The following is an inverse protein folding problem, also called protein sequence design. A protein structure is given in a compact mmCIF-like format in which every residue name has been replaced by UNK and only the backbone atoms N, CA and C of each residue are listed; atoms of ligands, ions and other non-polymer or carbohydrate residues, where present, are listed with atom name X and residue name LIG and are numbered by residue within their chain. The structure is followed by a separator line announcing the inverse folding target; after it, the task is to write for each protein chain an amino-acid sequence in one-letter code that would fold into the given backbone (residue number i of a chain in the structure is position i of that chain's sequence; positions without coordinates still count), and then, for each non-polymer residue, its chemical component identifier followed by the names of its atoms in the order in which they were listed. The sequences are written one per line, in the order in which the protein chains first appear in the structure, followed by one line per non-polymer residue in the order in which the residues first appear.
data_IF_177152844914
#
_entry.id   IF_177152844914
#
_cell.length_a   1.000
_cell.length_b   1.000
_cell.length_c   1.000
_cell.angle_alpha   90.00
_cell.angle_beta   90.00
_cell.angle_gamma   90.00
#
_symmetry.space_group_name_H-M   'P 1'
#
loop_
_entity.id
_entity.type
_entity.pdbx_description
1 polymer ?
#
# COMPACT_ATOMS: atom_id res chain seq x y z
N UNK A 1 -27.58 3.57 -7.67
CA UNK A 1 -27.30 4.95 -7.73
C UNK A 1 -28.86 5.12 -8.25
N UNK A 2 -29.69 6.22 -7.61
CA UNK A 2 -30.98 6.79 -8.30
C UNK A 2 -30.82 7.94 -9.57
N UNK A 3 -31.74 8.08 -9.91
CA UNK A 3 -31.83 9.68 -10.73
C UNK A 3 -31.73 10.94 -9.51
N UNK A 4 -31.43 11.89 -10.58
CA UNK A 4 -31.52 13.06 -9.75
C UNK A 4 -32.71 13.17 -9.68
N UNK A 5 -32.95 14.38 -8.39
CA UNK A 5 -34.60 14.57 -7.98
C UNK A 5 -35.02 15.62 -9.07
N UNK A 6 -33.92 16.69 -10.02
CA UNK A 6 -34.48 17.57 -10.90
C UNK A 6 -34.65 16.62 -12.57
N UNK A 7 -34.46 15.57 -12.40
CA UNK A 7 -34.79 14.82 -13.88
C UNK A 7 -33.53 15.17 -15.08
N UNK A 8 -32.67 15.70 -14.13
CA UNK A 8 -31.56 16.20 -15.11
C UNK A 8 -30.98 15.42 -16.29
N UNK A 9 -31.08 13.69 -15.75
CA UNK A 9 -30.44 12.61 -16.56
C UNK A 9 -29.27 12.31 -16.04
N UNK A 10 -28.65 12.95 -14.90
CA UNK A 10 -27.49 12.61 -13.56
C UNK A 10 -27.93 12.12 -12.66
N UNK A 11 -26.95 11.49 -11.50
CA UNK A 11 -27.40 10.39 -10.56
C UNK A 11 -27.47 11.74 -9.18
N UNK A 12 -28.19 11.21 -7.97
CA UNK A 12 -28.11 11.83 -7.02
C UNK A 12 -27.61 11.10 -5.94
N UNK A 13 -27.55 12.13 -5.12
CA UNK A 13 -26.54 11.31 -3.77
C UNK A 13 -27.46 11.79 -2.34
N UNK A 14 -27.40 10.98 -1.59
CA UNK A 14 -28.10 11.01 0.22
C UNK A 14 -27.70 12.76 0.49
N UNK A 15 -26.38 12.96 0.35
CA UNK A 15 -25.48 14.38 0.97
C UNK A 15 -25.68 15.37 0.14
N UNK A 16 -26.39 15.23 -1.14
CA UNK A 16 -26.88 16.47 -1.68
C UNK A 16 -28.50 16.05 -1.56
N UNK A 17 -29.25 15.86 -1.13
CA UNK A 17 -30.78 15.81 -0.71
C UNK A 17 -31.35 15.13 -2.54
N UNK A 18 -30.45 14.14 -2.90
CA UNK A 18 -30.80 13.54 -3.80
C UNK A 18 -30.55 14.28 -5.06
N UNK A 19 -30.10 15.48 -5.27
CA UNK A 19 -30.12 16.31 -6.69
C UNK A 19 -28.35 15.92 -6.83
N UNK A 20 -27.83 16.03 -8.17
CA UNK A 20 -26.54 15.64 -8.70
C UNK A 20 -25.96 17.37 -8.13
N UNK A 21 -24.54 17.30 -8.14
CA UNK A 21 -23.34 18.54 -7.50
C UNK A 21 -23.72 19.45 -8.35
N UNK A 22 -24.61 19.52 -10.12
CA UNK A 22 -24.74 21.07 -10.37
C UNK A 22 -26.45 21.57 -9.79
N UNK A 23 -27.26 20.26 -9.94
CA UNK A 23 -28.74 20.94 -9.40
C UNK A 23 -28.86 21.10 -8.23
N UNK A 24 -27.94 20.45 -7.40
CA UNK A 24 -28.20 21.10 -5.65
C UNK A 24 -27.90 22.38 -5.56
N UNK A 25 -26.52 22.85 -6.51
CA UNK A 25 -26.33 24.33 -5.99
C UNK A 25 -27.50 25.20 -6.59
N UNK A 26 -28.75 25.02 -7.51
CA UNK A 26 -29.47 25.07 -8.18
C UNK A 26 -30.82 25.54 -6.93
N UNK A 27 -31.10 24.29 -5.90
CA UNK A 27 -32.40 23.96 -5.64
C UNK A 27 -31.95 23.71 -4.10
N UNK A 28 -30.62 24.92 -3.74
CA UNK A 28 -30.12 23.91 -2.08
C UNK A 28 -31.00 24.81 -1.08
N UNK A 29 -31.83 26.09 -1.77
CA UNK A 29 -32.57 26.74 -0.94
C UNK A 29 -34.28 26.24 -0.71
N UNK A 30 -34.38 25.27 -1.19
CA UNK A 30 -35.81 24.82 -1.17
C UNK A 30 -35.68 23.77 -0.04
N UNK A 31 -36.30 23.92 1.55
CA UNK A 31 -36.88 23.00 2.20
C UNK A 31 -37.34 22.21 2.35
N UNK A 32 -37.71 21.69 1.06
CA UNK A 32 -38.16 20.53 0.50
C UNK A 32 -37.99 19.50 1.42
N UNK A 33 -37.67 19.32 2.42
CA UNK A 33 -37.74 18.02 3.46
C UNK A 33 -38.69 16.48 2.60
N UNK A 34 -39.91 16.80 2.59
CA UNK A 34 -40.88 16.22 2.40
C UNK A 34 -40.61 14.95 0.63
N UNK A 35 -40.48 15.99 0.15
CA UNK A 35 -40.12 15.56 -1.47
C UNK A 35 -38.52 14.43 -1.27
N UNK A 36 -37.48 15.30 -0.62
CA UNK A 36 -36.28 14.33 -0.11
C UNK A 36 -36.81 13.20 0.59
N UNK A 37 -37.71 12.93 1.71
CA UNK A 37 -37.97 11.64 2.24
C UNK A 37 -38.28 10.92 1.20
N UNK A 38 -39.58 11.18 0.62
CA UNK A 38 -40.10 10.22 -0.57
C UNK A 38 -38.66 9.71 -2.00
N UNK A 39 -38.06 10.61 -1.77
CA UNK A 39 -36.80 10.33 -2.63
C UNK A 39 -35.93 8.76 -2.05
N UNK A 40 -35.43 9.50 -0.91
CA UNK A 40 -34.66 8.48 -0.24
C UNK A 40 -35.73 7.14 0.18
N UNK A 41 -36.66 7.08 0.12
CA UNK A 41 -37.38 5.87 0.48
C UNK A 41 -37.27 4.57 -0.49
N UNK A 42 -37.45 5.44 -2.04
CA UNK A 42 -37.65 4.97 -3.43
C UNK A 42 -36.29 4.63 -3.64
N UNK A 43 -35.08 5.39 -3.40
CA UNK A 43 -33.86 5.26 -3.11
C UNK A 43 -33.28 3.99 -2.51
N UNK A 44 -33.56 3.84 -0.79
CA UNK A 44 -33.30 2.87 -0.54
C UNK A 44 -33.92 1.28 -0.87
N UNK A 45 -35.58 1.36 -1.68
CA UNK A 45 -36.13 0.42 -2.18
C UNK A 45 -35.66 0.04 -3.45
N UNK A 46 -34.82 0.69 -4.22
CA UNK A 46 -33.99 0.22 -5.34
C UNK A 46 -32.44 0.07 -5.14
N UNK A 47 -32.10 0.72 -3.93
CA UNK A 47 -30.44 0.04 -3.86
C UNK A 47 -30.83 -1.72 -2.97
N UNK A 48 -31.87 -1.85 -2.52
CA UNK A 48 -32.01 -3.08 -1.83
C UNK A 48 -32.04 -4.59 -2.65
N UNK A 49 -33.19 -3.58 -3.44
CA UNK A 49 -33.78 -4.68 -4.71
C UNK A 49 -32.24 -5.12 -5.56
N UNK A 50 -31.22 -4.39 -5.36
CA UNK A 50 -29.84 -4.49 -6.39
C UNK A 50 -28.81 -5.28 -5.81
N UNK A 51 -29.32 -5.03 -4.22
CA UNK A 51 -28.49 -6.22 -3.40
C UNK A 51 -28.89 -7.57 -3.16
N UNK A 52 -30.22 -7.64 -3.13
CA UNK A 52 -31.06 -8.82 -2.98
C UNK A 52 -31.22 -9.67 -4.38
N UNK A 53 -30.90 -9.33 -6.03
CA UNK A 53 -30.14 -9.55 -6.90
C UNK A 53 -28.96 -9.99 -6.97
N UNK A 54 -28.36 -9.07 -6.46
CA UNK A 54 -26.68 -9.44 -6.48
C UNK A 54 -26.41 -10.77 -5.79
N UNK A 55 -27.08 -10.96 -4.41
CA UNK A 55 -26.88 -11.70 -3.46
C UNK A 55 -27.48 -13.44 -4.44
N UNK A 56 -28.87 -13.02 -4.77
CA UNK A 56 -29.17 -14.52 -5.39
C UNK A 56 -28.61 -14.72 -6.70
N UNK A 57 -27.85 -13.89 -7.28
CA UNK A 57 -26.50 -14.24 -8.48
C UNK A 57 -25.56 -14.74 -7.91
N UNK A 58 -24.98 -14.53 -6.23
CA UNK A 58 -24.14 -15.26 -5.67
C UNK A 58 -23.86 -16.26 -5.29
N UNK A 59 -25.32 -16.54 -5.11
CA UNK A 59 -25.90 -18.00 -4.22
C UNK A 59 -26.13 -18.81 -5.28
N UNK A 60 -26.61 -18.26 -6.73
CA UNK A 60 -26.63 -19.69 -7.91
C UNK A 60 -25.37 -19.87 -8.19
N UNK A 61 -24.61 -18.65 -8.08
CA UNK A 61 -23.24 -19.26 -8.46
C UNK A 61 -22.40 -20.15 -7.85
N UNK A 62 -22.41 -19.74 -6.32
CA UNK A 62 -22.11 -21.16 -5.54
C UNK A 62 -22.62 -22.35 -5.70
N UNK A 63 -24.00 -22.39 -5.93
CA UNK A 63 -24.68 -24.11 -5.98
C UNK A 63 -23.98 -24.64 -7.55
N UNK A 64 -23.99 -23.31 -8.53
CA UNK A 64 -23.51 -24.39 -10.05
C UNK A 64 -22.09 -24.22 -9.87
N UNK A 65 -21.14 -24.08 -8.74
CA UNK A 65 -19.62 -24.55 -8.71
C UNK A 65 -19.96 -26.14 -8.77
N UNK A 66 -19.95 -27.21 -9.74
CA UNK A 66 -19.60 -28.70 -9.68
C UNK A 66 -18.34 -28.91 -9.07
N UNK A 67 -18.31 -29.89 -7.81
CA UNK A 67 -17.68 -30.41 -6.97
C UNK A 67 -16.80 -31.59 -7.52
N UNK A 68 -15.56 -30.64 -8.52
CA UNK A 68 -14.85 -31.59 -9.87
C UNK A 68 -13.88 -31.17 -9.49
N UNK A 69 -13.03 -32.49 -8.29
CA UNK A 69 -12.14 -32.94 -7.77
C UNK A 69 -11.00 -33.66 -8.89
N UNK A 70 -11.25 -33.21 -10.57
CA UNK A 70 -10.88 -33.65 -11.20
C UNK A 70 -9.93 -32.93 -12.49
N UNK A 71 -9.17 -32.58 -11.59
CA UNK A 71 -7.33 -31.26 -12.44
C UNK A 71 -7.48 -32.47 -13.99
N UNK A 72 -8.01 -32.26 -15.15
CA UNK A 72 -7.81 -32.77 -16.36
C UNK A 72 -8.15 -31.83 -17.27
N UNK A 73 -7.71 -30.46 -18.07
CA UNK A 73 -7.89 -30.12 -19.10
C UNK A 73 -8.99 -29.18 -18.76
N UNK A 74 -9.10 -28.04 -18.11
CA UNK A 74 -9.88 -27.28 -18.62
C UNK A 74 -10.35 -26.61 -20.37
N UNK A 75 -11.91 -27.71 -20.16
CA UNK A 75 -12.55 -27.36 -21.38
C UNK A 75 -12.80 -25.85 -21.24
N UNK A 76 -12.88 -24.81 -22.38
CA UNK A 76 -12.91 -23.27 -22.81
C UNK A 76 -14.10 -23.82 -22.11
N UNK A 77 -14.68 -22.91 -21.15
CA UNK A 77 -16.04 -22.65 -20.86
C UNK A 77 -16.96 -22.16 -21.83
N UNK A 78 -17.67 -22.96 -22.75
CA UNK A 78 -18.78 -21.93 -23.32
C UNK A 78 -20.42 -21.17 -22.46
N UNK A 79 -20.05 -20.59 -21.98
CA UNK A 79 -20.89 -19.47 -21.29
C UNK A 79 -20.16 -18.28 -20.07
N UNK A 80 -19.01 -18.53 -20.15
CA UNK A 80 -18.81 -16.66 -20.05
C UNK A 80 -19.57 -15.60 -20.57
N UNK A 81 -20.28 -15.12 -19.51
CA UNK A 81 -20.80 -13.88 -19.70
C UNK A 81 -19.93 -12.55 -20.86
N UNK A 82 -20.03 -12.88 -22.11
CA UNK A 82 -19.29 -11.61 -22.77
C UNK A 82 -20.17 -10.43 -22.58
N UNK A 83 -18.92 -9.62 -22.33
CA UNK A 83 -19.43 -8.29 -21.83
C UNK A 83 -20.31 -7.66 -23.13
N UNK A 84 -20.87 -6.68 -22.57
CA UNK A 84 -21.65 -6.38 -24.01
C UNK A 84 -21.20 -5.38 -24.64
N UNK A 85 -21.00 -5.39 -25.78
CA UNK A 85 -20.35 -4.63 -26.55
C UNK A 85 -20.93 -2.78 -26.61
N UNK A 86 -19.37 -2.13 -26.04
CA UNK A 86 -19.29 -1.07 -25.99
C UNK A 86 -19.71 -0.26 -27.19
N UNK A 87 -20.56 1.04 -26.28
CA UNK A 87 -21.47 1.75 -26.75
C UNK A 87 -20.62 2.48 -27.86
N UNK A 88 -21.06 3.10 -28.65
CA UNK A 88 -20.42 4.25 -30.06
C UNK A 88 -20.20 5.18 -29.30
N UNK A 89 -20.47 5.45 -28.26
CA UNK A 89 -19.95 6.77 -27.20
C UNK A 89 -19.12 6.54 -26.35
N UNK A 90 -19.31 5.43 -25.45
CA UNK A 90 -18.49 4.46 -24.76
C UNK A 90 -16.81 4.61 -25.65
N UNK A 91 -17.45 3.68 -26.85
CA UNK A 91 -15.79 3.95 -27.63
C UNK A 91 -15.44 5.07 -27.87
N UNK A 92 -15.72 6.28 -28.22
CA UNK A 92 -15.14 7.23 -28.96
C UNK A 92 -14.83 8.05 -27.41
N UNK A 93 -14.90 8.02 -26.25
CA UNK A 93 -14.93 7.88 -24.89
C UNK A 93 -13.24 7.44 -24.81
N UNK A 94 -13.26 6.19 -24.72
CA UNK A 94 -11.95 5.35 -24.76
C UNK A 94 -10.79 5.17 -26.33
N UNK A 95 -11.52 5.64 -27.39
CA UNK A 95 -10.35 6.22 -28.21
C UNK A 95 -10.10 7.75 -27.76
N UNK A 96 -10.39 8.43 -26.62
CA UNK A 96 -10.01 9.77 -26.57
C UNK A 96 -8.76 9.23 -25.60
N UNK A 97 -7.21 9.21 -26.04
CA UNK A 97 -5.92 9.17 -25.54
C UNK A 97 -6.01 9.57 -23.99
N UNK A 98 -6.48 10.81 -23.64
CA UNK A 98 -6.29 11.61 -22.58
C UNK A 98 -7.03 10.71 -21.86
N UNK A 99 -8.93 10.13 -21.82
CA UNK A 99 -8.96 9.08 -21.32
C UNK A 99 -8.92 7.96 -20.57
N UNK A 100 -8.39 7.67 -21.85
CA UNK A 100 -7.37 6.20 -21.92
C UNK A 100 -6.40 6.20 -20.83
N UNK A 101 -5.40 7.37 -21.11
CA UNK A 101 -4.04 7.34 -20.69
C UNK A 101 -5.02 7.30 -19.07
N UNK A 102 -5.83 8.30 -18.76
CA UNK A 102 -6.07 8.45 -17.18
C UNK A 102 -7.21 7.02 -16.62
N UNK A 103 -7.49 6.07 -17.22
CA UNK A 103 -7.92 4.77 -17.39
C UNK A 103 -6.73 3.84 -16.75
N UNK A 104 -5.89 3.94 -17.70
CA UNK A 104 -5.24 2.79 -17.72
C UNK A 104 -3.67 3.03 -16.48
N UNK A 105 -3.96 4.03 -15.81
CA UNK A 105 -3.51 4.83 -14.76
C UNK A 105 -3.45 3.94 -13.19
N UNK A 106 -4.74 3.33 -13.70
CA UNK A 106 -5.41 2.77 -12.58
C UNK A 106 -5.21 0.76 -12.98
N UNK A 107 -4.83 0.40 -14.02
CA UNK A 107 -4.88 -1.01 -14.67
C UNK A 107 -3.38 -1.89 -14.73
N UNK A 108 -3.54 -2.30 -14.11
CA UNK A 108 -2.51 -3.52 -14.36
C UNK A 108 -2.11 -4.24 -15.45
N UNK A 109 -0.83 -4.73 -15.96
CA UNK A 109 -0.99 -5.68 -17.01
C UNK A 109 -1.94 -6.75 -17.08
N UNK A 110 -1.80 -7.53 -16.08
CA UNK A 110 -2.81 -8.39 -15.84
C UNK A 110 -4.37 -8.22 -15.74
N UNK A 111 -4.28 -6.95 -15.47
CA UNK A 111 -5.40 -6.56 -16.22
C UNK A 111 -6.18 -6.39 -17.70
N UNK A 112 -5.13 -5.51 -17.98
CA UNK A 112 -5.27 -5.20 -19.34
C UNK A 112 -5.06 -5.99 -20.71
N UNK A 113 -4.45 -7.17 -20.23
CA UNK A 113 -4.48 -8.57 -21.38
C UNK A 113 -6.02 -8.95 -21.27
N UNK A 114 -6.59 -9.47 -20.32
CA UNK A 114 -8.24 -9.58 -20.13
C UNK A 114 -8.75 -8.52 -20.83
N UNK A 115 -8.52 -7.31 -20.27
CA UNK A 115 -9.44 -6.12 -20.98
C UNK A 115 -9.70 -6.12 -22.48
N UNK A 116 -8.05 -6.07 -23.12
CA UNK A 116 -7.41 -6.01 -24.31
C UNK A 116 -8.93 -7.52 -25.33
N UNK A 117 -8.13 -8.21 -24.46
CA UNK A 117 -9.50 -9.22 -25.11
C UNK A 117 -10.33 -9.25 -25.23
N UNK A 118 -10.88 -8.79 -24.10
CA UNK A 118 -12.54 -8.89 -24.34
C UNK A 118 -13.19 -7.64 -24.90
N UNK A 119 -12.33 -6.90 -25.75
CA UNK A 119 -13.10 -5.80 -26.49
C UNK A 119 -11.82 -5.32 -27.88
N UNK A 120 -12.73 -5.93 -29.24
CA UNK A 120 -11.91 -5.77 -30.32
C UNK A 120 -11.13 -4.41 -30.57
N UNK A 121 -12.39 -3.26 -30.40
CA UNK A 121 -12.28 -1.78 -30.20
C UNK A 121 -11.35 -1.31 -29.17
N UNK A 122 -11.28 -1.65 -28.29
CA UNK A 122 -9.81 -1.49 -27.10
C UNK A 122 -8.67 -2.04 -27.81
N UNK A 123 -8.32 -3.49 -28.16
CA UNK A 123 -7.09 -3.95 -28.91
C UNK A 123 -6.54 -2.90 -30.03
N UNK A 124 -6.90 -2.26 -30.54
CA UNK A 124 -6.81 -1.03 -30.86
C UNK A 124 -5.88 0.33 -30.78
N UNK A 125 -6.53 0.60 -29.67
CA UNK A 125 -6.03 1.48 -28.45
C UNK A 125 -5.30 1.22 -27.81
N UNK A 126 -5.21 0.24 -26.93
CA UNK A 126 -4.38 -0.77 -26.02
C UNK A 126 -3.22 -0.98 -26.99
N UNK A 127 -2.78 -1.03 -28.05
CA UNK A 127 -1.96 -1.55 -29.23
C UNK A 127 -1.41 -0.42 -29.59
N UNK A 128 -1.38 0.84 -28.90
CA UNK A 128 -1.27 2.30 -29.25
C UNK A 128 0.04 2.26 -28.79
N UNK A 129 1.26 2.60 -29.05
CA UNK A 129 2.81 2.70 -28.56
C UNK A 129 2.50 3.82 -27.65
N UNK A 130 1.92 4.63 -27.65
CA UNK A 130 1.73 6.03 -26.49
C UNK A 130 1.00 5.45 -25.20
N UNK A 131 0.14 4.45 -25.18
CA UNK A 131 -0.39 3.84 -23.98
C UNK A 131 0.57 3.06 -23.10
N UNK A 132 1.35 2.50 -23.57
CA UNK A 132 2.28 1.46 -23.53
C UNK A 132 3.46 2.71 -22.61
N UNK A 133 3.66 3.53 -23.47
CA UNK A 133 4.57 4.94 -23.25
C UNK A 133 4.24 5.46 -21.50
N UNK A 134 2.75 6.24 -21.49
CA UNK A 134 2.16 6.77 -20.59
C UNK A 134 2.22 5.94 -19.57
N UNK A 135 1.95 4.72 -19.31
CA UNK A 135 2.00 3.74 -18.52
C UNK A 135 3.32 3.49 -18.18
N UNK A 136 4.63 2.97 -18.63
CA UNK A 136 5.80 2.74 -18.43
C UNK A 136 6.67 4.02 -17.66
N UNK A 137 5.79 5.38 -18.23
CA UNK A 137 6.47 7.03 -17.45
C UNK A 137 5.78 7.02 -16.53
N UNK A 138 4.79 6.44 -15.94
CA UNK A 138 4.02 6.39 -14.80
C UNK A 138 4.21 5.16 -13.65
N UNK A 139 4.37 4.06 -14.37
CA UNK A 139 4.81 3.07 -13.14
C UNK A 139 6.63 2.92 -12.71
N UNK A 140 7.63 3.53 -14.09
CA UNK A 140 8.82 3.48 -13.55
C UNK A 140 9.59 4.89 -13.75
N UNK A 141 8.82 5.93 -14.54
CA UNK A 141 9.36 7.30 -14.86
C UNK A 141 9.79 7.57 -15.93
N UNK A 142 10.12 8.38 -16.61
CA UNK A 142 10.08 8.74 -18.07
C UNK A 142 11.67 8.98 -18.60
N UNK A 143 12.45 8.85 -17.35
CA UNK A 143 14.30 9.00 -17.44
C UNK A 143 14.03 7.34 -17.81
N UNK A 144 13.79 6.13 -16.82
CA UNK A 144 13.44 4.77 -17.05
C UNK A 144 13.34 4.35 -18.62
N UNK A 145 12.52 5.09 -19.01
CA UNK A 145 11.89 4.73 -20.58
C UNK A 145 12.48 4.61 -21.49
N UNK A 146 12.58 6.25 -21.29
CA UNK A 146 13.62 7.01 -22.47
C UNK A 146 15.39 5.83 -22.41
N UNK A 147 15.99 5.39 -21.51
CA UNK A 147 16.93 4.51 -21.67
C UNK A 147 16.79 2.99 -21.56
N UNK A 148 15.25 2.70 -21.31
CA UNK A 148 15.56 1.22 -21.97
C UNK A 148 14.83 1.48 -23.45
N UNK A 149 14.27 2.20 -24.48
CA UNK A 149 14.13 3.14 -25.67
C UNK A 149 15.61 2.81 -26.46
N UNK A 150 16.49 3.68 -25.56
CA UNK A 150 17.47 3.85 -26.50
C UNK A 150 18.64 2.39 -26.32
N UNK A 151 18.53 1.51 -25.08
CA UNK A 151 19.20 0.13 -25.43
C UNK A 151 18.30 -0.53 -26.33
N UNK A 152 17.41 -0.56 -26.54
CA UNK A 152 16.04 -1.35 -27.26
C UNK A 152 16.60 -1.05 -28.98
N UNK A 153 16.93 -0.04 -29.32
CA UNK A 153 17.12 0.34 -30.54
C UNK A 153 18.54 0.31 -31.17
N UNK A 154 19.31 -0.23 -30.18
CA UNK A 154 20.78 -0.98 -30.59
C UNK A 154 20.53 -2.16 -30.73
N UNK A 155 19.42 -2.81 -30.72
CA UNK A 155 18.74 -4.47 -30.78
C UNK A 155 17.74 -4.67 -31.83
N UNK A 156 17.08 -3.48 -32.69
CA UNK A 156 16.22 -3.64 -33.83
C UNK A 156 14.86 -3.98 -33.33
N UNK A 157 14.46 -3.92 -31.93
CA UNK A 157 13.07 -4.00 -31.17
C UNK A 157 12.98 -2.47 -29.92
N UNK A 158 11.68 -2.19 -31.06
CA UNK A 158 11.28 -0.86 -30.43
C UNK A 158 10.42 0.17 -30.30
N UNK A 159 9.62 -0.68 -29.28
CA UNK A 159 8.09 -0.76 -28.46
C UNK A 159 8.33 -0.45 -26.82
N UNK A 160 7.76 0.50 -26.39
CA UNK A 160 7.38 0.42 -24.78
C UNK A 160 6.49 -0.89 -24.47
N UNK A 161 5.54 -1.64 -25.35
CA UNK A 161 4.89 -2.22 -25.15
C UNK A 161 6.17 -3.71 -25.30
N UNK A 162 6.72 -4.03 -26.06
CA UNK A 162 7.58 -4.79 -26.15
C UNK A 162 8.65 -5.03 -25.07
N UNK A 163 9.64 -3.35 -24.54
CA UNK A 163 10.12 -3.64 -23.24
C UNK A 163 9.18 -4.23 -21.91
N UNK A 164 8.16 -3.52 -21.97
CA UNK A 164 7.10 -4.46 -20.65
C UNK A 164 6.89 -5.08 -20.81
N UNK A 165 6.52 -6.22 -22.10
CA UNK A 165 6.54 -7.63 -21.83
C UNK A 165 8.06 -8.79 -21.08
N UNK A 166 9.16 -7.85 -21.76
CA UNK A 166 10.28 -8.46 -21.28
C UNK A 166 10.14 -8.39 -19.66
N UNK A 167 10.30 -7.25 -19.15
CA UNK A 167 9.68 -6.98 -18.30
C UNK A 167 9.02 -7.75 -17.20
N UNK A 168 7.89 -8.37 -17.60
CA UNK A 168 7.16 -9.10 -17.25
C UNK A 168 7.84 -9.91 -17.46
N UNK A 169 8.29 -10.41 -18.18
CA UNK A 169 8.52 -12.10 -18.58
C UNK A 169 9.73 -12.32 -17.10
N UNK A 170 11.11 -11.62 -17.25
CA UNK A 170 11.83 -11.49 -16.04
C UNK A 170 11.13 -11.16 -14.82
N UNK A 171 10.56 -10.85 -14.44
CA UNK A 171 10.36 -10.61 -13.50
C UNK A 171 9.17 -11.87 -12.96
N UNK A 172 8.68 -12.47 -13.80
CA UNK A 172 7.47 -13.76 -13.32
C UNK A 172 9.08 -14.92 -13.15
N UNK A 173 9.88 -14.98 -13.87
CA UNK A 173 11.10 -15.72 -13.76
C UNK A 173 11.66 -15.53 -12.35
N UNK A 174 11.61 -14.80 -11.76
CA UNK A 174 12.40 -14.41 -10.57
C UNK A 174 11.35 -14.69 -9.15
N UNK A 175 10.13 -14.59 -9.80
CA UNK A 175 9.26 -15.04 -8.39
C UNK A 175 9.33 -16.39 -7.96
N UNK A 176 10.35 -17.38 -8.16
CA UNK A 176 10.27 -18.56 -7.81
C UNK A 176 11.80 -18.57 -6.89
N UNK A 177 12.78 -17.42 -6.99
CA UNK A 177 13.62 -17.53 -6.41
C UNK A 177 13.83 -16.79 -5.39
N UNK A 178 14.32 -17.24 -3.93
CA UNK A 178 14.66 -16.27 -2.47
C UNK A 178 15.27 -15.05 -2.41
N UNK A 179 16.52 -15.55 -3.66
CA UNK A 179 17.57 -14.20 -3.79
C UNK A 179 17.90 -13.91 -4.57
N UNK A 180 18.18 -12.68 -4.67
CA UNK A 180 18.71 -11.65 -6.11
C UNK A 180 19.79 -11.38 -5.42
N UNK A 181 20.75 -11.17 -6.94
CA UNK A 181 22.21 -10.99 -7.20
C UNK A 181 22.52 -9.12 -7.33
N UNK A 182 23.47 -9.09 -6.52
CA UNK A 182 23.85 -7.64 -7.23
C UNK A 182 23.90 -7.33 -8.38
N UNK A 183 24.74 -8.16 -9.09
CA UNK A 183 24.90 -7.71 -10.50
C UNK A 183 23.79 -7.67 -11.76
N UNK A 184 22.87 -8.76 -11.16
CA UNK A 184 21.11 -9.11 -12.12
C UNK A 184 20.29 -7.66 -11.41
N UNK A 185 20.59 -7.42 -10.35
CA UNK A 185 19.95 -5.88 -10.12
C UNK A 185 20.31 -4.40 -10.45
N UNK A 186 21.15 -4.62 -10.73
CA UNK A 186 22.14 -3.47 -11.47
C UNK A 186 21.78 -3.28 -12.54
N UNK A 187 21.77 -4.31 -13.67
CA UNK A 187 20.99 -4.56 -15.05
C UNK A 187 19.85 -4.46 -15.13
N UNK A 188 18.80 -4.89 -14.01
CA UNK A 188 17.52 -5.14 -14.05
C UNK A 188 16.84 -4.61 -13.23
N UNK A 189 16.75 -3.37 -12.17
CA UNK A 189 16.20 -2.96 -10.98
C UNK A 189 15.16 -3.24 -10.67
N UNK A 190 14.18 -3.31 -11.89
CA UNK A 190 12.77 -3.82 -11.62
C UNK A 190 12.46 -5.28 -11.38
N UNK A 191 13.22 -5.92 -11.60
CA UNK A 191 13.51 -7.00 -10.97
C UNK A 191 13.10 -7.47 -9.29
N UNK A 192 12.95 -6.14 -9.11
CA UNK A 192 12.60 -6.29 -7.22
C UNK A 192 11.52 -6.50 -6.87
N UNK A 193 10.88 -6.12 -7.85
CA UNK A 193 8.89 -6.12 -7.79
C UNK A 193 8.73 -7.80 -7.60
N UNK A 194 10.06 -8.48 -8.17
CA UNK A 194 9.52 -10.15 -8.02
C UNK A 194 9.35 -10.78 -6.65
N UNK A 195 10.13 -10.28 -6.09
CA UNK A 195 10.88 -10.54 -4.71
C UNK A 195 9.59 -9.90 -3.37
N UNK A 196 8.77 -8.52 -3.87
CA UNK A 196 7.72 -7.98 -3.11
C UNK A 196 7.01 -8.89 -2.95
N UNK A 197 6.26 -9.24 -2.08
CA UNK A 197 4.88 -9.57 -1.25
C UNK A 197 3.95 -9.17 -1.90
N UNK A 198 4.02 -7.92 -2.18
CA UNK A 198 2.47 -7.52 -2.71
C UNK A 198 2.85 -6.61 -3.80
N UNK A 199 1.97 -6.47 -4.70
CA UNK A 199 1.92 -6.03 -6.17
C UNK A 199 1.89 -4.27 -5.91
N UNK A 200 3.06 -4.26 -6.92
CA UNK A 200 2.93 -2.74 -6.99
C UNK A 200 2.61 -1.91 -8.46
N UNK A 201 2.00 -1.05 -8.05
CA UNK A 201 1.40 0.06 -8.94
C UNK A 201 2.61 1.02 -9.68
N UNK A 202 3.56 1.64 -8.47
CA UNK A 202 4.79 2.18 -9.03
C UNK A 202 5.90 1.60 -8.22
N UNK A 203 7.03 1.61 -9.12
CA UNK A 203 8.44 1.16 -9.04
C UNK A 203 9.67 2.48 -9.61
N UNK A 204 9.89 3.20 -9.29
CA UNK A 204 10.73 3.67 -9.63
C UNK A 204 12.08 4.72 -9.04
N UNK A 205 13.26 4.82 -9.37
CA UNK A 205 14.29 5.97 -8.73
C UNK A 205 13.58 6.93 -8.17
N UNK A 206 13.69 7.18 -7.00
CA UNK A 206 13.75 8.61 -6.08
C UNK A 206 13.40 9.68 -7.31
N UNK A 207 12.76 10.57 -7.08
CA UNK A 207 12.38 12.03 -7.80
C UNK A 207 12.26 11.78 -9.23
N UNK A 208 11.75 10.48 -9.67
CA UNK A 208 11.19 10.26 -11.36
C UNK A 208 9.88 10.21 -11.41
N UNK A 209 9.00 10.10 -10.55
CA UNK A 209 7.91 10.22 -10.43
C UNK A 209 7.66 10.88 -9.41
N UNK A 210 5.63 11.35 -9.15
CA UNK A 210 5.52 12.20 -8.10
C UNK A 210 5.10 11.20 -6.97
N UNK A 211 5.95 11.46 -6.08
CA UNK A 211 5.80 10.88 -5.28
C UNK A 211 5.20 11.70 -3.22
N UNK A 212 4.56 11.06 -2.41
CA UNK A 212 4.70 11.87 -1.19
C UNK A 212 5.68 12.50 -0.28
N UNK A 213 7.17 11.46 -0.78
CA UNK A 213 8.29 11.68 -0.04
C UNK A 213 8.74 13.61 -0.84
N UNK A 214 8.59 14.31 0.07
CA UNK A 214 9.10 15.54 -0.32
C UNK A 214 10.39 16.10 0.39
N UNK A 215 10.84 16.68 -0.47
CA UNK A 215 12.43 17.43 -0.41
C UNK A 215 12.56 18.72 -0.50
N UNK A 216 13.75 19.14 0.08
CA UNK A 216 13.74 20.38 0.30
C UNK A 216 14.90 20.79 -1.31
N UNK A 217 14.47 22.20 -1.94
CA UNK A 217 15.26 22.45 -3.16
C UNK A 217 16.64 22.29 -3.01
N UNK A 218 17.64 22.14 -2.21
CA UNK A 218 18.93 22.27 -1.20
C UNK A 218 19.60 20.41 -1.49
N UNK A 219 18.39 19.51 -1.21
CA UNK A 219 18.88 18.19 -1.68
C UNK A 219 18.21 17.66 -2.57
N UNK A 220 19.67 17.13 -3.58
CA UNK A 220 19.88 16.32 -4.39
C UNK A 220 19.23 15.36 -4.52
N UNK A 221 18.15 15.18 -4.91
CA UNK A 221 17.06 13.13 -4.99
C UNK A 221 18.08 12.14 -5.29
N UNK A 222 19.26 12.58 -6.17
CA UNK A 222 20.15 11.55 -7.02
C UNK A 222 21.23 10.98 -5.87
N UNK A 223 21.87 12.11 -4.95
CA UNK A 223 22.89 12.25 -3.48
C UNK A 223 21.89 11.44 -2.54
N UNK A 224 21.95 9.65 -2.98
CA UNK A 224 21.80 8.97 -1.76
C UNK A 224 21.90 9.01 -0.34
N UNK A 225 23.22 10.11 -0.23
CA UNK A 225 23.59 10.26 1.36
C UNK A 225 22.97 11.22 1.88
N UNK A 226 22.75 12.35 1.52
CA UNK A 226 21.75 13.87 1.05
C UNK A 226 20.92 13.52 1.52
N UNK A 227 20.09 12.43 0.60
CA UNK A 227 18.61 12.38 1.20
C UNK A 227 18.51 11.41 3.04
N UNK A 228 19.63 10.18 3.00
CA UNK A 228 19.50 9.68 3.69
C UNK A 228 19.92 11.16 5.47
N UNK A 229 20.53 11.66 4.90
CA UNK A 229 20.83 12.39 6.37
C UNK A 229 20.10 13.10 6.54
N UNK A 230 19.22 14.01 5.16
CA UNK A 230 18.32 14.44 5.72
C UNK A 230 16.78 13.70 6.41
N UNK A 231 16.59 12.78 5.67
CA UNK A 231 15.01 11.79 6.41
C UNK A 231 15.54 11.52 7.61
N UNK A 232 16.90 11.26 7.83
CA UNK A 232 17.26 10.80 9.31
C UNK A 232 17.78 11.22 10.44
N UNK A 233 17.68 12.89 9.71
CA UNK A 233 18.34 13.95 10.50
C UNK A 233 17.50 13.97 11.74
N UNK A 234 15.97 13.47 12.14
CA UNK A 234 15.32 13.87 13.42
C UNK A 234 15.79 12.88 14.99
N UNK A 235 16.52 11.89 14.27
CA UNK A 235 16.72 10.71 14.77
C UNK A 235 18.27 10.11 15.18
N UNK A 236 19.10 10.76 14.17
CA UNK A 236 20.44 10.43 14.25
C UNK A 236 21.12 10.17 15.34
N UNK A 237 20.81 10.88 16.72
CA UNK A 237 21.23 11.22 18.07
C UNK A 237 20.90 10.03 18.81
N UNK A 238 19.66 9.34 18.41
CA UNK A 238 18.81 7.94 18.68
C UNK A 238 19.23 6.67 18.13
N UNK A 239 19.53 7.11 16.62
CA UNK A 239 19.88 5.61 16.19
C UNK A 239 21.15 5.86 15.36
N UNK A 240 22.44 6.02 16.12
CA UNK A 240 23.62 6.31 15.07
C UNK A 240 24.02 5.50 14.45
N UNK A 241 24.03 4.02 14.95
CA UNK A 241 24.31 2.84 14.40
C UNK A 241 23.81 2.59 13.19
N UNK A 242 21.99 2.61 12.74
CA UNK A 242 21.63 2.14 12.16
C UNK A 242 22.18 3.31 10.81
N UNK A 243 21.77 4.62 10.79
CA UNK A 243 21.97 5.85 10.05
C UNK A 243 23.58 5.67 9.13
N UNK A 244 24.40 4.93 10.47
CA UNK A 244 25.50 4.92 9.66
C UNK A 244 25.57 3.34 8.61
N UNK A 245 25.12 2.78 9.55
CA UNK A 245 24.26 1.85 7.80
C UNK A 245 24.05 2.18 6.73
N UNK A 246 22.98 3.03 6.66
CA UNK A 246 22.09 3.60 6.21
C UNK A 246 23.43 4.08 4.61
N UNK A 247 24.04 5.51 5.18
CA UNK A 247 25.10 6.26 4.62
C UNK A 247 26.32 5.50 3.84
N UNK A 248 26.52 4.54 4.71
CA UNK A 248 27.69 3.40 3.63
C UNK A 248 27.34 2.42 3.09
N UNK A 249 26.38 1.95 3.38
CA UNK A 249 26.04 0.74 2.60
C UNK A 249 24.77 0.91 1.45
N UNK A 250 23.84 1.71 1.53
CA UNK A 250 22.75 1.78 0.65
C UNK A 250 23.30 3.03 -1.00
N UNK A 251 23.11 1.61 -2.02
CA UNK A 251 23.79 2.48 -2.86
C UNK A 251 22.34 3.48 -4.13
N UNK A 252 21.46 2.21 -3.85
CA UNK A 252 20.25 3.34 -4.22
C UNK A 252 18.89 3.59 -3.56
N UNK A 253 17.72 4.78 -4.04
CA UNK A 253 16.94 4.52 -3.38
C UNK A 253 15.37 4.86 -4.68
N UNK A 254 14.35 3.99 -4.10
CA UNK A 254 13.15 3.71 -4.78
C UNK A 254 12.29 4.06 -4.03
N UNK A 255 11.02 4.72 -5.01
CA UNK A 255 9.85 4.62 -4.33
C UNK A 255 9.17 4.07 -5.07
N UNK A 256 8.30 3.04 -4.29
CA UNK A 256 7.13 2.44 -4.45
C UNK A 256 5.58 2.37 -3.62
N UNK A 257 4.62 2.45 -4.83
CA UNK A 257 3.33 2.19 -4.30
C UNK A 257 2.75 1.08 -4.33
N UNK A 258 1.71 0.44 -3.14
CA UNK A 258 1.44 -0.61 -3.24
C UNK A 258 0.23 -0.53 -4.50
N UNK A 259 -0.57 -1.39 -4.97
CA UNK A 259 -1.70 -1.93 -6.12
C UNK A 259 -2.79 -1.99 -4.73
N UNK A 260 -4.20 -0.94 -4.79
CA UNK A 260 -4.77 -1.19 -4.09
C UNK A 260 -5.54 -2.81 -4.84
N UNK A 261 -5.26 -3.34 -3.58
CA UNK A 261 -6.34 -4.87 -3.46
C UNK A 261 -8.19 -4.14 -3.50
N UNK A 262 -8.43 -4.77 -4.59
CA UNK A 262 -10.09 -4.79 -4.96
C UNK A 262 -10.72 -4.93 -3.88
N UNK A 263 -10.48 -5.85 -2.87
CA UNK A 263 -11.42 -6.75 -1.70
C UNK A 263 -11.11 -5.78 -0.63
N UNK A 264 -10.20 -4.87 -0.69
CA UNK A 264 -9.85 -4.18 0.90
C UNK A 264 -9.61 -2.22 0.43
N UNK A 265 -10.50 -1.73 1.29
CA UNK A 265 -11.31 -0.10 0.97
C UNK A 265 -9.50 0.54 1.61
N UNK A 266 -8.53 -0.24 1.98
CA UNK A 266 -7.40 0.48 1.88
C UNK A 266 -6.80 1.16 0.90
N UNK A 267 -6.40 2.57 1.21
CA UNK A 267 -5.96 3.61 0.08
C UNK A 267 -4.00 3.03 -0.05
N UNK A 268 -3.80 2.59 -1.04
CA UNK A 268 -2.39 2.47 -1.37
C UNK A 268 -1.25 3.13 -1.17
N UNK A 269 -0.92 2.15 -0.20
CA UNK A 269 0.64 2.83 0.30
C UNK A 269 1.84 2.87 0.01
N UNK A 270 2.61 4.18 0.35
CA UNK A 270 4.18 4.75 -0.28
C UNK A 270 5.06 4.42 0.37
N UNK A 271 6.28 3.60 -0.12
CA UNK A 271 7.35 3.69 1.00
C UNK A 271 8.87 4.13 0.01
N UNK A 272 9.55 4.39 0.77
CA UNK A 272 11.07 4.45 0.23
C UNK A 272 12.09 3.18 0.61
N UNK A 273 12.16 2.83 -0.36
CA UNK A 273 13.08 1.80 -0.65
C UNK A 273 14.38 2.42 -0.46
N UNK A 274 15.33 1.53 0.78
CA UNK A 274 16.53 1.47 0.86
C UNK A 274 17.34 0.07 0.50
N UNK A 275 18.03 0.45 -0.83
CA UNK A 275 18.69 -0.75 -1.33
C UNK A 275 20.28 -0.50 -1.23
N UNK A 276 20.75 -1.75 -0.94
CA UNK A 276 22.14 -1.91 -0.52
C UNK A 276 22.21 -3.53 -0.66
N UNK A 277 23.78 -3.47 -1.22
CA UNK A 277 24.68 -4.76 -1.42
C UNK A 277 24.64 -5.67 0.14
N UNK A 278 24.51 -6.83 -0.04
CA UNK A 278 25.44 -7.65 1.09
C UNK A 278 26.84 -8.14 1.25
N UNK A 279 27.22 -8.21 2.41
CA UNK A 279 28.88 -8.47 2.24
C UNK A 279 29.08 -10.31 1.44
N UNK A 280 28.82 -10.79 2.12
CA UNK A 280 28.75 -12.26 2.49
C UNK A 280 28.52 -13.03 1.29
N UNK A 281 27.11 -12.63 0.40
CA UNK A 281 26.82 -13.30 -0.81
C UNK A 281 26.74 -12.74 -2.24
N UNK A 282 26.72 -10.82 -2.30
CA UNK A 282 26.51 -10.71 -3.37
C UNK A 282 25.13 -9.97 -3.53
N UNK A 283 24.06 -10.23 -2.60
CA UNK A 283 22.86 -10.44 -2.84
C UNK A 283 22.43 -8.62 -2.68
N UNK A 284 21.36 -8.27 -2.76
CA UNK A 284 20.68 -7.24 -2.78
C UNK A 284 19.52 -7.22 -1.16
N UNK A 285 20.61 -6.39 -0.04
CA UNK A 285 19.53 -5.98 0.60
C UNK A 285 18.41 -5.28 0.63
N UNK A 286 17.40 -4.95 1.35
CA UNK A 286 16.54 -4.29 1.11
C UNK A 286 15.93 -3.35 2.65
N UNK A 287 15.82 -2.59 2.79
CA UNK A 287 15.00 -1.31 3.78
C UNK A 287 13.96 -1.02 3.49
N UNK A 288 12.74 -1.10 3.60
CA UNK A 288 11.32 0.21 3.36
C UNK A 288 10.65 1.27 4.54
N UNK A 289 10.62 1.68 4.45
CA UNK A 289 9.95 2.85 5.73
C UNK A 289 8.76 3.56 4.33
N UNK A 290 7.63 3.54 5.40
CA UNK A 290 6.42 4.08 5.21
C UNK A 290 6.97 5.61 4.66
N UNK A 291 5.19 6.41 4.49
CA UNK A 291 5.24 7.86 4.12
C UNK A 291 5.56 8.39 5.62
N UNK A 292 6.41 9.64 5.93
CA UNK A 292 6.84 10.44 6.91
C UNK A 292 5.41 10.95 7.63
N UNK A 293 5.00 10.71 8.78
CA UNK A 293 3.79 11.52 9.36
C UNK A 293 4.40 12.58 10.07
N UNK A 294 4.11 13.85 9.74
CA UNK A 294 4.58 15.13 10.56
C UNK A 294 4.53 14.48 12.43
N UNK A 295 5.48 15.10 13.20
CA UNK A 295 5.60 14.76 14.11
C UNK A 295 4.13 15.43 15.16
N UNK A 296 3.88 16.80 14.38
CA UNK A 296 2.41 16.88 15.54
C UNK A 296 1.08 16.27 15.02
N UNK A 297 1.17 15.76 13.96
CA UNK A 297 0.23 14.61 13.70
C UNK A 297 1.02 13.44 14.25
N UNK A 298 1.51 12.78 14.38
CA UNK A 298 1.88 11.59 15.36
C UNK A 298 1.98 11.69 16.71
N UNK A 299 1.79 12.68 17.01
CA UNK A 299 1.69 13.26 18.90
C UNK A 299 0.28 13.29 18.80
N UNK A 300 -0.70 12.88 17.94
CA UNK A 300 -1.93 13.00 17.76
C UNK A 300 -2.22 11.83 17.55
N UNK A 301 -1.58 10.85 17.20
CA UNK A 301 -2.01 8.91 17.31
C UNK A 301 -2.55 8.64 18.45
N UNK A 302 -3.97 8.51 18.57
CA UNK A 302 -4.54 7.93 19.52
C UNK A 302 -4.81 6.34 19.16
N UNK A 303 -4.41 5.28 20.41
CA UNK A 303 -5.04 3.89 20.06
C UNK A 303 -6.12 3.69 21.38
N UNK A 304 -7.56 3.01 20.76
CA UNK A 304 -8.26 2.72 21.55
C UNK A 304 -8.22 1.64 22.48
N UNK A 305 -8.60 2.30 23.62
CA UNK A 305 -8.07 1.49 25.56
C UNK A 305 -6.25 1.94 25.61
N UNK A 306 -5.89 2.48 25.17
CA UNK A 306 -4.19 2.94 24.98
C UNK A 306 -4.52 4.50 25.44
N UNK A 307 -4.81 5.35 24.53
CA UNK A 307 -4.27 6.68 24.49
C UNK A 307 -3.88 7.54 23.34
N UNK A 308 -2.94 7.97 23.54
CA UNK A 308 -1.79 8.56 22.58
C UNK A 308 -0.71 7.89 22.82
N UNK A 309 -0.07 7.42 21.88
CA UNK A 309 1.41 6.86 21.18
C UNK A 309 2.50 7.52 22.32
N UNK A 310 3.57 6.77 22.60
CA UNK A 310 4.70 7.27 23.09
C UNK A 310 5.49 8.40 22.45
N UNK A 311 6.31 9.52 22.71
CA UNK A 311 6.80 10.27 22.26
C UNK A 311 7.63 10.20 21.04
N UNK A 312 8.53 9.01 21.81
CA UNK A 312 9.85 8.57 20.86
C UNK A 312 8.79 7.67 19.40
N UNK A 313 8.12 6.66 19.69
CA UNK A 313 7.76 6.16 18.24
C UNK A 313 7.17 7.02 17.68
N UNK A 314 6.58 7.87 18.23
CA UNK A 314 5.59 9.12 17.01
C UNK A 314 6.97 10.58 16.51
N UNK A 315 8.08 10.07 17.46
CA UNK A 315 9.50 11.32 17.20
C UNK A 315 9.83 10.26 15.45
N UNK A 316 9.85 8.57 16.19
CA UNK A 316 10.24 8.18 14.98
C UNK A 316 8.98 7.92 13.57
N UNK A 317 7.94 8.19 13.40
CA UNK A 317 7.21 8.19 12.65
C UNK A 317 7.15 9.20 11.97
N UNK A 318 7.63 10.49 12.21
CA UNK A 318 8.30 11.81 11.68
C UNK A 318 9.49 11.78 10.38
N UNK A 319 10.21 10.33 10.82
CA UNK A 319 10.95 9.75 9.81
C UNK A 319 10.33 8.64 8.13
N UNK A 320 9.93 7.53 9.57
CA UNK A 320 8.90 6.85 8.89
C UNK A 320 7.86 6.09 9.46
N UNK A 321 6.74 6.31 9.19
CA UNK A 321 5.71 5.89 9.65
C UNK A 321 5.37 3.79 9.13
N UNK A 322 5.98 3.87 9.89
CA UNK A 322 6.88 1.94 9.44
C UNK A 322 7.31 1.77 8.98
N UNK A 323 8.28 0.77 9.69
CA UNK A 323 9.79 0.85 9.05
C UNK A 323 10.03 -0.62 8.89
N UNK A 324 10.89 -1.52 8.28
CA UNK A 324 11.04 -2.86 7.98
C UNK A 324 12.56 -3.11 7.46
N UNK A 325 13.57 -4.12 8.08
CA UNK A 325 14.45 -4.54 7.08
C UNK A 325 14.02 -6.04 6.36
N UNK A 326 13.30 -6.81 6.47
CA UNK A 326 12.93 -7.74 5.29
C UNK A 326 11.86 -7.60 4.42
N UNK A 327 12.18 -6.59 3.31
CA UNK A 327 11.23 -5.82 2.71
C UNK A 327 10.65 -6.85 1.27
N UNK A 328 10.43 -7.91 1.62
CA UNK A 328 9.24 -8.49 0.74
C UNK A 328 7.84 -8.19 1.28
N UNK A 329 7.46 -8.07 2.39
CA UNK A 329 6.26 -7.10 3.10
C UNK A 329 6.63 -5.65 3.87
N UNK A 330 5.97 -4.77 2.78
CA UNK A 330 6.35 -3.25 3.29
C UNK A 330 5.50 -2.68 3.79
N UNK A 331 4.75 -3.78 4.46
CA UNK A 331 4.03 -2.50 5.77
C UNK A 331 4.11 -3.73 7.23
N UNK A 332 5.62 -4.02 7.46
CA UNK A 332 5.99 -3.88 8.40
C UNK A 332 5.36 -5.06 9.73
N UNK A 333 5.00 -5.68 8.68
CA UNK A 333 4.30 -7.21 9.91
C UNK A 333 4.92 -8.54 10.26
N UNK A 334 6.09 -8.69 9.74
CA UNK A 334 6.99 -10.08 10.04
C UNK A 334 8.34 -9.20 10.97
N UNK A 335 8.96 -8.37 10.37
CA UNK A 335 9.90 -7.54 10.95
C UNK A 335 9.88 -6.20 10.76
N UNK A 336 9.54 -5.59 11.96
CA UNK A 336 10.18 -3.53 11.98
C UNK A 336 9.13 -3.17 12.63
N UNK A 337 9.29 -1.96 12.85
CA UNK A 337 8.29 -1.19 13.42
C UNK A 337 7.04 -0.62 12.53
N UNK A 338 5.49 -1.27 12.74
CA UNK A 338 4.46 -1.36 12.54
C UNK A 338 4.11 0.13 12.09
N UNK A 339 3.30 0.42 10.91
CA UNK A 339 2.77 2.07 10.76
C UNK A 339 1.56 2.05 11.79
N UNK A 340 1.40 3.16 11.95
CA UNK A 340 0.41 4.04 12.96
C UNK A 340 -1.06 3.72 12.47
N UNK A 341 -1.12 3.35 11.27
CA UNK A 341 -2.85 2.53 10.88
C UNK A 341 -2.73 1.30 11.32
N UNK A 342 -1.62 0.62 11.49
CA UNK A 342 -1.55 -1.08 11.33
C UNK A 342 -0.99 -1.04 13.26
N UNK A 343 -1.06 -0.20 13.80
CA UNK A 343 -0.38 -0.22 15.52
C UNK A 343 -2.09 -0.71 16.12
N UNK A 344 -1.56 -1.51 17.30
CA UNK A 344 -2.84 -2.37 17.69
C UNK A 344 -2.53 -2.02 19.79
N UNK A 345 -3.13 -1.53 20.27
CA UNK A 345 -3.79 -1.61 21.65
C UNK A 345 -3.60 -3.08 21.77
N UNK A 346 -3.10 -4.37 22.52
CA UNK A 346 -2.96 -5.65 23.04
C UNK A 346 -3.76 -5.80 24.63
N UNK A 347 -5.13 -6.18 24.73
CA UNK A 347 -5.93 -6.69 26.04
C UNK A 347 -4.57 -7.32 26.22
N UNK A 348 -4.57 -7.04 27.50
CA UNK A 348 -3.64 -8.07 28.44
C UNK A 348 -4.81 -9.26 29.09
N UNK A 349 -4.99 -10.58 28.25
CA UNK A 349 -5.44 -11.55 28.76
C UNK A 349 -4.68 -12.37 30.09
N UNK A 350 -3.78 -11.72 30.75
CA UNK A 350 -3.06 -12.40 30.90
C UNK A 350 -3.65 -12.47 32.93
N UNK A 351 -4.68 -11.69 32.77
CA UNK A 351 -4.98 -11.75 34.54
C UNK A 351 -6.81 -12.56 34.47
N UNK A 352 -6.74 -13.83 34.76
CA UNK A 352 -8.56 -14.63 34.95
C UNK A 352 -9.62 -14.21 34.29
N UNK A 353 -9.79 -15.54 33.50
CA UNK A 353 -11.25 -16.02 33.20
C UNK A 353 -12.63 -16.13 34.37
N UNK A 354 -11.68 -15.87 35.87
CA UNK A 354 -12.69 -16.10 36.89
C UNK A 354 -13.63 -14.73 37.64
N UNK A 355 -13.02 -13.78 37.33
CA UNK A 355 -13.37 -12.18 37.72
C UNK A 355 -14.57 -11.60 36.82
N UNK A 356 -16.02 -11.87 37.20
CA UNK A 356 -16.74 -11.42 36.55
C UNK A 356 -17.10 -9.80 37.51
N UNK A 357 -16.26 -9.24 37.51
CA UNK A 357 -16.55 -7.92 37.54
C UNK A 357 -16.23 -7.15 36.38
N UNK A 358 -17.50 -6.26 36.33
CA UNK A 358 -17.40 -5.01 35.51
C UNK A 358 -16.41 -4.02 35.72
N UNK A 359 -15.73 -3.71 35.36
CA UNK A 359 -15.05 -2.42 35.10
C UNK A 359 -13.29 -2.77 34.57
N UNK A 360 -13.39 -2.02 33.11
CA UNK A 360 -11.53 -1.56 33.10
C UNK A 360 -10.52 -2.10 33.63
N UNK A 361 -10.71 -3.73 32.68
CA UNK A 361 -9.64 -4.29 31.96
C UNK A 361 -8.92 -3.43 31.08
N UNK A 362 -8.27 -2.46 31.19
CA UNK A 362 -7.72 -1.18 30.15
C UNK A 362 -6.49 -2.28 29.84
N UNK A 363 -6.43 -1.84 28.10
CA UNK A 363 -5.30 -2.58 27.44
C UNK A 363 -4.22 -1.95 28.41
N UNK A 364 -3.21 -2.91 28.49
CA UNK A 364 -1.85 -2.56 29.48
C UNK A 364 -0.56 -2.44 28.52
N UNK A 365 -0.70 -3.14 27.26
CA UNK A 365 0.66 -3.15 26.07
C UNK A 365 -0.08 -2.50 24.66
N UNK A 366 0.77 -1.76 24.33
CA UNK A 366 1.33 -1.19 22.74
C UNK A 366 1.96 -2.02 22.02
N UNK A 367 1.51 -2.77 21.17
CA UNK A 367 2.52 -2.93 20.19
C UNK A 367 3.23 -2.38 19.21
N UNK A 368 4.64 -1.92 18.65
CA UNK A 368 4.59 -1.61 17.85
C UNK A 368 5.71 -2.83 17.08
N UNK A 369 6.25 -3.42 17.17
CA UNK A 369 7.05 -4.67 16.55
C UNK A 369 6.58 -5.62 16.47
N UNK A 370 6.78 -6.65 15.27
CA UNK A 370 5.81 -7.89 15.27
C UNK A 370 7.22 -8.97 14.85
N UNK A 371 7.31 -9.91 15.28
CA UNK A 371 8.35 -10.91 15.16
C UNK A 371 7.59 -12.45 15.02
N UNK A 372 6.36 -12.39 14.97
CA UNK A 372 5.65 -13.73 14.45
C UNK A 372 4.71 -14.29 15.42
N UNK A 373 3.81 -15.36 14.85
CA UNK A 373 3.26 -16.21 16.14
C UNK A 373 2.18 -15.47 17.01
N UNK A 374 2.08 -14.11 17.44
CA UNK A 374 1.53 -13.41 18.01
C UNK A 374 2.63 -12.29 19.26
N UNK A 375 3.72 -12.76 18.68
CA UNK A 375 4.64 -12.05 19.57
C UNK A 375 5.24 -10.39 19.07
N UNK A 376 6.22 -9.82 20.26
CA UNK A 376 6.72 -9.08 19.66
C UNK A 376 7.04 -7.91 20.83
N UNK A 377 7.48 -6.70 20.37
CA UNK A 377 7.85 -5.76 21.25
C UNK A 377 6.99 -5.00 21.36
N UNK A 378 6.45 -4.48 22.41
CA UNK A 378 5.37 -4.05 22.75
C UNK A 378 5.60 -2.72 24.21
N UNK A 379 5.19 -1.59 24.08
CA UNK A 379 5.17 -0.38 25.49
C UNK A 379 4.65 -0.98 26.62
N UNK A 380 4.94 -0.75 27.66
CA UNK A 380 3.97 -0.88 28.98
C UNK A 380 3.18 0.26 29.48
N UNK A 381 1.84 0.22 29.62
CA UNK A 381 1.51 1.25 30.46
C UNK A 381 2.07 1.76 32.00
N UNK A 382 2.89 2.57 31.66
CA UNK A 382 3.25 2.73 33.29
C UNK A 382 2.50 3.87 33.87
N UNK A 383 1.86 3.80 35.11
CA UNK A 383 1.74 5.15 35.63
C UNK A 383 2.45 6.08 36.89
N UNK A 384 2.69 6.83 36.66
CA UNK A 384 3.93 7.40 37.61
C UNK A 384 3.19 7.31 39.40
N UNK A 385 4.18 7.69 40.05
CA UNK A 385 3.36 7.77 41.67
C UNK A 385 2.47 8.80 42.15
N UNK A 386 2.62 10.22 40.74
CA UNK A 386 1.85 11.24 40.87
C UNK A 386 0.43 11.06 40.15
N UNK A 387 0.23 9.70 39.31
CA UNK A 387 -1.15 9.54 38.71
C UNK A 387 -0.86 9.79 37.24
N UNK A 388 0.21 10.43 36.66
CA UNK A 388 -0.01 10.53 35.47
C UNK A 388 0.80 9.38 34.52
N UNK A 389 0.64 8.98 33.59
CA UNK A 389 1.12 8.36 32.54
C UNK A 389 2.32 8.70 31.76
N UNK A 390 3.14 7.89 31.87
CA UNK A 390 4.70 8.11 31.27
C UNK A 390 4.58 8.25 29.99
N UNK A 391 4.83 9.31 29.45
CA UNK A 391 4.98 9.64 28.38
C UNK A 391 6.28 8.51 27.57
N UNK A 392 7.10 8.06 27.68
CA UNK A 392 7.85 7.31 26.81
C UNK A 392 8.16 6.51 28.00
N UNK A 393 6.99 5.01 28.41
CA UNK A 393 7.37 3.87 28.62
C UNK A 393 8.53 2.98 28.18
N UNK A 394 9.06 2.21 29.23
CA UNK A 394 9.91 1.12 28.43
C UNK A 394 8.93 0.50 28.19
N UNK A 395 9.76 -0.55 27.20
CA UNK A 395 9.31 -1.75 26.08
C UNK A 395 9.87 -3.12 26.56
N UNK A 396 9.28 -3.94 26.13
CA UNK A 396 9.06 -5.29 26.79
C UNK A 396 9.03 -6.42 25.86
N UNK A 397 9.92 -7.36 25.63
CA UNK A 397 8.89 -8.65 24.84
C UNK A 397 8.02 -8.71 25.08
N UNK A 398 7.30 -9.28 24.34
CA UNK A 398 5.42 -9.87 24.63
C UNK A 398 5.54 -11.64 23.92
N UNK A 399 5.32 -12.50 25.23
CA UNK A 399 5.20 -13.69 24.61
C UNK A 399 3.36 -13.87 24.79
N UNK A 400 2.77 -14.11 23.79
CA UNK A 400 1.53 -14.62 23.75
C UNK A 400 1.38 -15.75 24.83
N UNK A 401 2.32 -16.61 24.66
CA UNK A 401 2.43 -18.19 25.17
C UNK A 401 2.64 -18.04 26.73
N UNK A 402 3.42 -16.74 27.21
CA UNK A 402 4.16 -16.48 28.55
C UNK A 402 3.61 -15.04 29.09
N UNK A 403 2.73 -15.32 30.10
CA UNK A 403 2.09 -14.41 30.74
C UNK A 403 3.17 -13.55 31.33
N UNK A 404 3.99 -13.53 31.83
CA UNK A 404 5.53 -12.47 32.58
C UNK A 404 5.85 -11.70 31.37
N UNK A 405 5.52 -10.60 31.64
CA UNK A 405 6.22 -9.50 30.93
C UNK A 405 7.11 -8.04 31.53
N UNK A 406 8.51 -8.17 31.05
CA UNK A 406 8.84 -7.01 32.22
C UNK A 406 9.17 -5.71 31.28
N UNK A 407 9.15 -5.23 31.06
CA UNK A 407 9.73 -4.14 30.25
C UNK A 407 10.85 -3.23 30.83
N UNK A 408 12.29 -3.53 30.01
CA UNK A 408 13.42 -3.31 30.48
C UNK A 408 14.54 -2.72 29.85
N UNK A 409 13.61 -2.21 28.41
CA UNK A 409 14.75 -1.44 27.65
C UNK A 409 13.91 -0.10 26.68
N UNK A 410 14.60 0.89 26.61
CA UNK A 410 13.85 2.30 25.88
C UNK A 410 14.00 1.65 24.52
N UNK A 411 12.77 2.23 23.92
CA UNK A 411 12.59 2.32 22.79
C UNK A 411 13.45 2.26 21.65
N UNK A 412 14.34 3.62 21.76
CA UNK A 412 15.37 3.58 21.20
C UNK A 412 16.86 2.24 21.50
N UNK A 413 16.78 1.94 22.29
CA UNK A 413 17.98 0.80 22.36
C UNK A 413 17.14 -0.23 21.85
N UNK A 414 15.86 -0.30 22.40
CA UNK A 414 15.43 -1.85 20.98
C UNK A 414 15.64 -1.59 19.74
N UNK A 415 15.90 -0.42 19.25
CA UNK A 415 15.75 -0.28 17.63
C UNK A 415 16.87 0.08 17.03
N UNK A 416 17.96 0.35 17.98
CA UNK A 416 19.19 0.27 17.30
C UNK A 416 20.12 -1.27 17.55
N UNK A 417 19.65 -2.05 18.23
CA UNK A 417 19.99 -3.32 18.75
C UNK A 417 19.24 -4.09 17.42
N UNK A 418 17.82 -4.08 17.19
CA UNK A 418 17.13 -4.95 16.42
C UNK A 418 17.66 -4.49 14.35
N UNK A 419 17.71 -3.41 14.66
CA UNK A 419 17.86 -2.91 13.23
C UNK A 419 18.96 -3.02 12.47
N UNK A 420 20.40 -3.49 13.66
CA UNK A 420 21.75 -3.47 13.69
C UNK A 420 21.90 -4.97 14.01
N UNK A 421 21.84 -5.56 14.54
CA UNK A 421 21.96 -7.32 15.12
C UNK A 421 21.93 -8.11 13.28
N UNK A 422 21.76 -7.69 12.34
CA UNK A 422 22.14 -8.79 11.38
C UNK A 422 23.02 -7.76 10.52
N UNK A 423 23.76 -6.89 10.57
CA UNK A 423 24.26 -5.72 9.51
C UNK A 423 25.27 -6.61 9.41
N UNK A 424 25.39 -7.77 8.48
CA UNK A 424 26.85 -8.47 8.27
C UNK A 424 27.73 -7.68 6.90
N UNK A 425 27.12 -6.33 6.55
CA UNK A 425 28.03 -5.72 5.94
C UNK A 425 29.13 -4.75 6.13
N UNK A 426 29.70 -5.16 7.19
CA UNK A 426 30.97 -4.62 8.08
C UNK A 426 32.34 -5.44 7.22
#
# INVERSE_FOLDING_TARGET
MSACRAGCGFFGNEANKGYCSKCYRTHASENDNAAFEQWLQQHTKAVNKIVEENIKRKLEWQQAEPNDNNSKKRKQMEGEPKWPPLTTNARAILENQDVFSNIARFLTPAEITPFMLSCKSFHKVANGENVWRSMFEMKYGKTELDTALIINQSNNQASANDEWKYRVKVINKFKESSDLDWNEFEKAPFILQAILHKPVSVFAKLGQVSSPFKFPPEIDVNNVKQVIEHVWAPVVSHLPTLVEFLLNCVQALYVVREQCDEDNDNTPEWYLLYIYKTSEDNQVGLHSGGVPLPYEKALKVEQEGWGMIPKSLALFYSVHDGYTKFGRRLDAWEDGVVSSNTLRSLACEIFNEDDNDDDEGKTQLLRFHHDGGGNGQTFYRTVRSDGILEEDPLTGDYDHECPEYEATISFWEFLDEMLTEENDCW
#
